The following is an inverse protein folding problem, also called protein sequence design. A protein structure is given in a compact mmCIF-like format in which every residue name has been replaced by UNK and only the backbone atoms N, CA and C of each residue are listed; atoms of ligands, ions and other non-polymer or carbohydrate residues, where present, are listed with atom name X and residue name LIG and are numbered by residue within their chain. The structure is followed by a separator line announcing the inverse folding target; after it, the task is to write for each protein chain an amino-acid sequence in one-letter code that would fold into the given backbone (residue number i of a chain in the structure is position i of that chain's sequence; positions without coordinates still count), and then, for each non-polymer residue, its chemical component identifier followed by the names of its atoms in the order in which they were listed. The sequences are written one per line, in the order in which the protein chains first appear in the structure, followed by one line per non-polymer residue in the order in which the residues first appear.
data_IF_233887751727
#
_entry.id   IF_233887751727
#
_cell.length_a   1.000
_cell.length_b   1.000
_cell.length_c   1.000
_cell.angle_alpha   90.00
_cell.angle_beta   90.00
_cell.angle_gamma   90.00
#
_symmetry.space_group_name_H-M   'P 1'
#
loop_
_entity.id
_entity.type
_entity.pdbx_description
1 polymer ?
#
# COMPACT_ATOMS: atom_id res chain seq x y z
N UNK A 1 9.44 5.04 -1.96
CA UNK A 1 10.88 4.06 -2.43
C UNK A 1 9.86 2.55 -2.66
N UNK A 2 9.13 2.78 -1.76
CA UNK A 2 8.61 1.57 -1.68
C UNK A 2 7.30 0.94 -2.89
N UNK A 3 6.94 1.30 -3.46
CA UNK A 3 5.91 1.63 -4.44
C UNK A 3 6.89 1.70 -5.91
N UNK A 4 8.30 1.37 -5.54
CA UNK A 4 8.97 0.96 -6.99
C UNK A 4 8.52 -0.69 -6.56
N UNK A 5 9.04 -0.71 -5.42
CA UNK A 5 9.18 -2.33 -4.76
C UNK A 5 8.37 -3.36 -5.05
N UNK A 6 6.94 -2.11 -4.71
CA UNK A 6 5.54 -3.23 -5.09
C UNK A 6 5.56 -3.30 -6.65
N UNK A 7 5.99 -2.52 -7.50
CA UNK A 7 5.06 -2.52 -8.91
C UNK A 7 6.17 -3.40 -9.34
N UNK A 8 7.18 -3.89 -8.78
CA UNK A 8 8.20 -5.20 -9.24
C UNK A 8 7.36 -6.34 -9.35
N UNK A 9 6.42 -6.93 -8.25
CA UNK A 9 5.71 -7.67 -8.18
C UNK A 9 4.45 -8.14 -8.19
N UNK A 10 4.06 -6.83 -8.69
CA UNK A 10 2.25 -6.96 -9.04
C UNK A 10 2.34 -6.58 -10.54
N UNK A 11 0.90 -7.72 -10.95
CA UNK A 11 0.89 -7.19 -12.13
C UNK A 11 0.32 -6.04 -12.97
N UNK A 12 0.45 -5.59 -14.16
CA UNK A 12 0.06 -3.93 -14.55
C UNK A 12 -1.83 -3.73 -13.86
N UNK A 13 -2.27 -4.89 -14.24
CA UNK A 13 -3.83 -4.93 -13.50
C UNK A 13 -3.80 -4.36 -12.06
N UNK A 14 -2.95 -5.30 -11.13
CA UNK A 14 -2.71 -5.03 -9.91
C UNK A 14 -2.48 -3.74 -9.17
N UNK A 15 -1.37 -2.84 -10.02
CA UNK A 15 -0.50 -1.71 -9.91
C UNK A 15 -2.06 -0.23 -9.81
N UNK A 16 -3.14 -0.63 -11.34
CA UNK A 16 -4.04 0.22 -10.90
C UNK A 16 -5.11 -0.17 -10.13
N UNK A 17 -5.45 -1.26 -9.62
CA UNK A 17 -6.15 -1.67 -8.12
C UNK A 17 -5.68 -1.27 -7.28
N UNK A 18 -4.36 -1.14 -7.04
CA UNK A 18 -3.74 -0.55 -6.30
C UNK A 18 -4.14 0.97 -5.80
N UNK A 19 -3.81 1.54 -6.69
CA UNK A 19 -3.83 3.23 -7.06
C UNK A 19 -5.07 3.53 -6.98
N UNK A 20 -6.28 2.99 -7.38
CA UNK A 20 -7.79 2.98 -7.15
C UNK A 20 -8.27 2.67 -6.04
N UNK A 21 -8.14 1.65 -5.29
CA UNK A 21 -8.49 1.38 -3.76
C UNK A 21 -7.24 2.38 -3.05
N UNK A 22 -6.20 2.95 -3.08
CA UNK A 22 -5.47 3.69 -2.40
C UNK A 22 -6.42 4.88 -2.33
N UNK A 23 -6.48 5.74 -3.29
CA UNK A 23 -7.40 6.72 -3.26
C UNK A 23 -8.72 6.74 -2.68
N UNK A 24 -9.53 5.46 -3.32
CA UNK A 24 -10.76 5.44 -2.28
C UNK A 24 -10.41 5.18 -0.61
N UNK A 25 -9.35 4.07 -0.28
CA UNK A 25 -9.73 4.41 1.10
C UNK A 25 -9.09 5.70 1.90
N UNK A 26 -8.25 6.29 0.93
CA UNK A 26 -7.98 8.12 1.64
C UNK A 26 -9.21 8.93 1.41
N UNK A 27 -10.09 8.89 0.35
CA UNK A 27 -11.16 9.39 0.36
C UNK A 27 -12.39 9.07 1.88
N UNK A 28 -12.23 7.83 2.31
CA UNK A 28 -13.16 7.53 2.74
C UNK A 28 -12.27 8.12 4.69
N UNK A 29 -10.83 7.88 4.57
CA UNK A 29 -10.33 8.55 6.45
C UNK A 29 -10.61 10.08 5.78
N UNK A 30 -10.50 10.66 4.94
CA UNK A 30 -10.54 12.18 4.97
C UNK A 30 -12.00 12.18 5.54
N UNK A 31 -13.09 11.44 4.79
CA UNK A 31 -14.21 12.10 5.31
C UNK A 31 -14.66 11.34 6.16
N UNK A 32 -14.15 10.44 7.17
CA UNK A 32 -14.18 10.18 8.76
C UNK A 32 -13.72 10.78 9.70
N UNK A 33 -12.45 11.50 9.05
CA UNK A 33 -11.92 12.46 10.21
C UNK A 33 -12.50 13.99 9.87
N UNK A 34 -12.84 14.45 8.89
CA UNK A 34 -13.40 15.76 9.22
C UNK A 34 -14.82 15.45 9.16
N UNK A 35 -15.52 14.46 8.80
CA UNK A 35 -17.06 14.29 8.95
C UNK A 35 -16.89 13.95 10.69
N UNK A 36 -17.04 12.95 10.85
CA UNK A 36 -17.02 12.06 12.20
C UNK A 36 -16.02 12.25 13.13
N UNK A 37 -15.03 12.09 13.25
CA UNK A 37 -13.83 12.79 14.25
C UNK A 37 -13.72 14.31 14.40
N UNK A 38 -13.87 15.05 13.44
CA UNK A 38 -14.45 16.53 13.68
C UNK A 38 -12.78 17.23 13.92
N UNK A 39 -12.08 16.19 13.47
CA UNK A 39 -10.77 16.90 12.98
C UNK A 39 -11.06 18.25 12.35
N UNK A 40 -9.97 19.32 13.03
CA UNK A 40 -9.85 20.48 12.40
C UNK A 40 -8.70 20.64 11.41
N UNK A 41 -8.68 21.24 10.71
CA UNK A 41 -6.74 21.48 9.79
C UNK A 41 -6.18 22.44 10.29
N UNK A 42 -6.84 23.20 11.60
CA UNK A 42 -5.95 23.66 12.25
C UNK A 42 -4.92 23.50 13.54
N UNK A 43 -5.50 22.43 14.28
CA UNK A 43 -4.83 21.63 14.74
C UNK A 43 -3.19 20.52 14.38
N UNK A 44 -2.21 20.72 15.02
CA UNK A 44 -0.86 20.44 14.46
C UNK A 44 -0.93 18.97 14.91
N UNK A 45 -1.93 18.50 15.71
CA UNK A 45 -2.21 17.25 15.65
C UNK A 45 -3.07 16.00 14.59
N UNK A 46 -3.90 16.62 13.39
CA UNK A 46 -3.74 16.39 12.67
C UNK A 46 -3.32 15.87 11.17
N UNK A 47 -2.07 16.90 11.58
CA UNK A 47 -1.15 16.90 10.26
C UNK A 47 -0.74 15.10 10.79
N UNK A 48 -0.38 14.41 11.88
CA UNK A 48 0.06 13.40 12.38
C UNK A 48 -0.76 11.92 12.48
N UNK A 49 -1.98 12.54 12.81
CA UNK A 49 -3.25 11.80 12.46
C UNK A 49 -3.37 11.41 11.27
N UNK A 50 -3.21 12.20 10.27
CA UNK A 50 -3.13 11.72 8.56
C UNK A 50 -2.14 11.04 7.87
N UNK A 51 -0.92 11.89 8.59
CA UNK A 51 -0.21 10.85 8.27
C UNK A 51 -0.03 9.68 8.79
N UNK A 52 -0.36 9.07 9.74
CA UNK A 52 -0.21 8.11 10.52
C UNK A 52 -1.45 7.16 9.68
N UNK A 53 -2.17 7.58 9.39
CA UNK A 53 -3.55 6.80 8.98
C UNK A 53 -3.73 6.57 7.40
N UNK A 54 -3.14 7.24 6.64
CA UNK A 54 -2.83 7.08 5.25
C UNK A 54 -1.28 6.38 5.53
N UNK A 55 -0.02 6.21 6.13
CA UNK A 55 0.19 4.92 5.94
C UNK A 55 -0.07 3.77 6.29
N UNK A 56 -0.87 3.75 7.40
CA UNK A 56 -1.77 2.69 7.74
C UNK A 56 -2.28 1.78 6.82
N UNK A 57 -3.71 2.71 6.11
CA UNK A 57 -3.92 2.24 5.05
C UNK A 57 -3.15 1.80 4.25
N UNK A 58 -2.09 2.59 3.43
CA UNK A 58 -0.98 2.26 2.55
C UNK A 58 -0.34 0.55 2.84
N UNK A 59 -0.29 0.60 3.36
CA UNK A 59 0.60 -0.48 4.35
C UNK A 59 -0.60 -1.42 4.47
N UNK A 60 -1.95 -1.37 4.60
CA UNK A 60 -2.81 -2.75 4.87
C UNK A 60 -3.45 -3.23 3.62
N UNK A 61 -3.03 -1.88 3.01
CA UNK A 61 -3.91 -1.79 1.07
C UNK A 61 -2.92 -2.56 0.66
N UNK A 62 -1.56 -2.00 0.77
CA UNK A 62 -0.62 -2.78 -0.34
C UNK A 62 -0.04 -4.03 0.12
N UNK A 63 -0.35 -5.01 1.40
CA UNK A 63 -0.49 -5.73 1.60
C UNK A 63 -1.44 -6.87 1.08
N UNK A 64 -2.78 -6.29 1.25
CA UNK A 64 -3.85 -7.04 0.04
C UNK A 64 -3.82 -7.10 -1.20
N UNK A 65 -3.41 -5.89 -1.91
CA UNK A 65 -2.69 -5.90 -3.15
C UNK A 65 -2.00 -6.92 -3.44
N UNK A 66 -0.54 -6.92 -2.24
CA UNK A 66 0.21 -7.78 -2.41
C UNK A 66 0.10 -9.60 -2.80
N UNK A 67 -0.96 -9.90 -1.91
CA UNK A 67 -1.73 -11.39 -1.61
C UNK A 67 -2.53 -11.73 -2.98
N UNK A 68 -3.66 -10.90 -3.07
CA UNK A 68 -4.26 -10.90 -4.09
C UNK A 68 -4.06 -10.58 -5.39
N UNK A 69 -2.82 -9.74 -5.50
CA UNK A 69 -2.21 -9.48 -7.20
C UNK A 69 -0.61 -9.81 -7.25
N UNK A 70 -0.20 -10.49 -6.39
CA UNK A 70 0.91 -11.29 -6.73
C UNK A 70 0.99 -11.47 -8.03
N UNK A 71 1.87 -11.47 -8.63
CA UNK A 71 2.27 -11.27 -9.43
C UNK A 71 3.52 -12.71 -9.68
N UNK A 72 2.35 -14.02 -10.45
CA UNK A 72 2.89 -15.55 -10.28
C UNK A 72 4.23 -15.51 -11.37
N UNK A 73 5.11 -14.69 -11.63
CA UNK A 73 6.42 -14.35 -12.82
C UNK A 73 7.77 -14.44 -12.41
N UNK A 74 7.83 -15.05 -10.70
CA UNK A 74 9.32 -15.70 -10.57
C UNK A 74 9.06 -16.88 -10.34
N UNK A 75 9.27 -17.90 -10.74
CA UNK A 75 9.65 -19.64 -10.23
C UNK A 75 11.14 -19.12 -9.32
N UNK A 76 10.53 -19.64 -8.44
CA UNK A 76 11.37 -19.99 -7.36
C UNK A 76 13.22 -20.11 -8.36
N UNK A 77 13.60 -19.26 -8.89
CA UNK A 77 15.66 -19.64 -8.76
C UNK A 77 16.26 -18.94 -7.86
N UNK A 78 15.71 -20.13 -7.13
CA UNK A 78 16.28 -20.82 -5.70
C UNK A 78 17.70 -21.12 -6.63
N UNK A 79 18.51 -20.74 -7.50
CA UNK A 79 19.65 -21.29 -7.43
C UNK A 79 20.33 -22.04 -5.88
N UNK A 80 19.96 -22.81 -5.77
CA UNK A 80 20.58 -23.63 -5.14
C UNK A 80 21.73 -24.43 -6.02
N UNK A 81 22.59 -23.76 -6.66
CA UNK A 81 23.77 -24.03 -7.28
C UNK A 81 24.97 -23.30 -6.90
N UNK A 82 25.06 -23.44 -5.36
CA UNK A 82 27.12 -23.74 -5.37
C UNK A 82 27.18 -24.67 -4.29
N UNK A 83 26.72 -25.88 -4.98
CA UNK A 83 27.89 -27.12 -4.23
C UNK A 83 29.07 -27.63 -5.24
N UNK A 84 30.29 -26.89 -5.29
CA UNK A 84 31.44 -26.75 -6.29
C UNK A 84 31.98 -27.90 -5.44
N UNK A 85 32.73 -28.46 -6.73
CA UNK A 85 33.79 -29.59 -5.52
C UNK A 85 33.30 -31.28 -5.38
#
# INVERSE_FOLDING_TARGET
MLDRLFMKYLSRTGVWCYWVGQIALDIILLGYLFGIAGYSFDDESVRTTLIVGVLGVAVVWGGVCLVFWRRQDEPERETASTGDS
#
